data_IF_873756558550
#
_entry.id   IF_873756558550
#
_cell.length_a   1.000
_cell.length_b   1.000
_cell.length_c   1.000
_cell.angle_alpha   90.00
_cell.angle_beta   90.00
_cell.angle_gamma   90.00
#
_symmetry.space_group_name_H-M   'P 1'
#
loop_
_entity.id
_entity.type
_entity.pdbx_description
1 polymer ?
#
# COMPACT_ATOMS: atom_id res chain seq x y z
N UNK A 1 8.62 -6.04 6.07
CA UNK A 1 7.36 -5.05 6.83
C UNK A 1 6.57 -6.34 7.15
N UNK A 2 5.60 -6.42 8.19
CA UNK A 2 4.99 -7.60 8.82
C UNK A 2 3.73 -6.86 8.93
N UNK A 3 2.53 -7.32 8.63
CA UNK A 3 1.15 -6.83 8.35
C UNK A 3 0.76 -6.76 10.38
N UNK A 4 -0.48 -5.98 10.52
CA UNK A 4 -1.31 -6.10 11.61
C UNK A 4 -1.84 -7.04 12.25
N UNK A 5 -2.57 -7.55 10.80
CA UNK A 5 -3.33 -8.65 10.89
C UNK A 5 -4.54 -7.72 11.58
N UNK A 6 -4.90 -6.70 11.59
CA UNK A 6 -6.24 -6.41 12.42
C UNK A 6 -7.62 -6.78 11.30
N UNK A 7 -8.58 -7.49 12.17
CA UNK A 7 -9.60 -8.15 11.48
C UNK A 7 -10.50 -7.37 10.44
N UNK A 8 -10.80 -7.62 9.52
CA UNK A 8 -11.53 -6.89 8.54
C UNK A 8 -10.82 -5.29 7.94
N UNK A 9 -9.31 -5.40 8.27
CA UNK A 9 -8.75 -4.17 7.43
C UNK A 9 -7.58 -4.89 6.48
N UNK A 10 -7.64 -3.83 5.60
CA UNK A 10 -6.79 -4.22 4.20
C UNK A 10 -5.64 -3.24 4.97
N UNK A 11 -3.91 -3.41 3.92
CA UNK A 11 -3.06 -3.08 4.74
C UNK A 11 -2.16 -2.80 3.61
N UNK A 12 -1.74 -1.69 3.36
CA UNK A 12 -0.36 -1.61 2.42
C UNK A 12 0.44 -1.34 3.30
N UNK A 13 1.88 -1.59 2.65
CA UNK A 13 3.21 -1.34 3.35
C UNK A 13 4.21 -0.87 2.18
N UNK A 14 4.60 0.42 2.64
CA UNK A 14 5.83 0.58 2.07
C UNK A 14 7.02 1.19 2.46
N UNK A 15 8.30 0.89 2.51
CA UNK A 15 9.44 1.24 3.18
C UNK A 15 10.29 2.03 1.81
N UNK A 16 11.07 3.13 2.36
CA UNK A 16 11.69 4.17 1.12
C UNK A 16 12.85 4.24 2.19
N UNK A 17 14.24 4.64 1.34
CA UNK A 17 15.18 5.52 1.70
C UNK A 17 14.22 7.18 2.59
N UNK A 18 15.83 8.01 2.86
CA UNK A 18 14.94 9.20 3.64
C UNK A 18 14.26 10.20 2.57
N UNK A 19 12.97 10.46 2.83
CA UNK A 19 12.24 10.88 2.08
C UNK A 19 12.81 12.47 2.53
N UNK A 20 11.78 13.31 1.75
CA UNK A 20 11.78 14.76 1.92
C UNK A 20 10.60 15.47 2.63
N UNK A 21 9.64 14.97 2.64
CA UNK A 21 8.58 14.99 3.36
C UNK A 21 7.28 13.86 3.79
N UNK A 22 6.60 13.91 5.06
CA UNK A 22 5.46 13.10 4.54
C UNK A 22 4.84 12.55 3.72
N UNK A 23 4.80 14.17 2.88
CA UNK A 23 3.64 13.80 1.32
C UNK A 23 4.30 13.72 0.36
N UNK A 24 5.46 13.38 0.46
CA UNK A 24 6.51 12.90 -0.76
C UNK A 24 6.92 11.50 -0.51
N UNK A 25 6.66 10.92 0.90
CA UNK A 25 6.67 9.24 1.10
C UNK A 25 5.31 9.05 0.68
N UNK A 26 4.12 9.20 1.21
CA UNK A 26 3.26 8.77 0.99
C UNK A 26 2.80 8.84 -0.82
N UNK A 27 3.18 9.80 -1.13
CA UNK A 27 2.82 10.15 -2.81
C UNK A 27 3.80 8.61 -3.63
N UNK A 28 5.15 8.62 -3.09
CA UNK A 28 6.15 7.38 -3.90
C UNK A 28 5.25 6.16 -3.58
N UNK A 29 4.54 5.83 -2.05
CA UNK A 29 3.96 4.85 -1.59
C UNK A 29 2.79 4.72 -2.46
N UNK A 30 2.01 5.59 -2.66
CA UNK A 30 0.69 5.00 -3.34
C UNK A 30 1.14 4.86 -4.85
N UNK A 31 1.94 5.76 -5.68
CA UNK A 31 2.62 5.71 -7.18
C UNK A 31 3.07 3.89 -7.05
N UNK A 32 4.08 3.27 -6.23
CA UNK A 32 4.51 1.89 -6.42
C UNK A 32 3.08 1.44 -6.55
N UNK A 33 2.44 1.17 -5.40
CA UNK A 33 1.29 0.74 -5.31
C UNK A 33 0.42 0.40 -6.55
N UNK A 34 0.26 1.48 -7.20
CA UNK A 34 -0.92 1.49 -7.89
C UNK A 34 -0.26 1.40 -9.46
N UNK A 35 1.30 1.33 -10.20
CA UNK A 35 2.22 0.81 -11.10
C UNK A 35 2.30 -0.32 -11.01
N UNK A 36 2.07 -1.45 -10.03
CA UNK A 36 1.59 -2.98 -10.24
C UNK A 36 0.92 -3.34 -11.04
N UNK A 37 -0.16 -3.30 -11.28
CA UNK A 37 -1.21 -2.85 -12.27
C UNK A 37 -0.95 -2.88 -13.70
N UNK A 38 -0.03 -1.29 -13.87
CA UNK A 38 0.61 -1.16 -15.15
C UNK A 38 1.90 -1.96 -15.38
N UNK A 39 2.46 -2.17 -14.67
CA UNK A 39 3.85 -3.54 -14.91
C UNK A 39 3.47 -5.20 -15.28
N UNK A 40 2.71 -5.41 -14.56
CA UNK A 40 2.57 -6.60 -14.46
C UNK A 40 0.87 -6.98 -14.98
N UNK A 41 0.13 -5.94 -15.18
CA UNK A 41 -1.36 -6.35 -15.81
C UNK A 41 -2.42 -6.98 -14.59
N UNK A 42 -3.91 -6.81 -14.73
CA UNK A 42 -4.50 -7.76 -14.75
C UNK A 42 -5.04 -8.41 -15.24
N UNK A 43 -4.03 -9.96 -15.28
CA UNK A 43 -4.16 -11.19 -16.45
C UNK A 43 -5.73 -11.06 -16.71
N UNK A 44 -6.27 -11.78 -15.90
CA UNK A 44 -7.77 -12.36 -15.78
C UNK A 44 -8.59 -12.24 -15.00
N UNK A 45 -8.31 -12.46 -13.94
CA UNK A 45 -8.78 -11.74 -12.52
C UNK A 45 -8.08 -10.66 -11.44
N UNK A 46 -8.68 -9.73 -10.52
CA UNK A 46 -7.95 -9.02 -10.15
C UNK A 46 -7.81 -9.60 -8.39
N UNK A 47 -8.58 -10.85 -8.14
CA UNK A 47 -8.38 -11.73 -7.09
C UNK A 47 -7.00 -12.38 -7.15
N UNK A 48 -6.72 -12.83 -7.79
CA UNK A 48 -5.08 -12.97 -8.09
C UNK A 48 -3.86 -12.31 -7.37
N UNK A 49 -3.95 -12.01 -6.26
CA UNK A 49 -3.60 -11.29 -5.44
C UNK A 49 -1.81 -11.74 -5.29
N UNK A 50 -1.72 -13.48 -5.71
CA UNK A 50 -0.40 -13.71 -5.83
C UNK A 50 0.60 -13.67 -6.62
N UNK A 51 0.00 -12.74 -7.84
CA UNK A 51 1.03 -12.18 -8.79
C UNK A 51 1.31 -11.36 -8.94
N UNK A 52 1.60 -9.93 -7.44
CA UNK A 52 2.56 -9.03 -7.01
C UNK A 52 1.77 -7.87 -7.66
N UNK A 53 0.31 -7.74 -7.33
CA UNK A 53 -0.60 -6.74 -7.56
C UNK A 53 -1.34 -6.63 -6.76
N UNK A 54 -1.10 -7.02 -5.58
CA UNK A 54 -1.91 -7.06 -4.22
C UNK A 54 -1.77 -5.75 -3.34
N UNK A 55 -1.34 -4.96 -3.10
CA UNK A 55 -1.38 -3.28 -2.85
C UNK A 55 -2.64 -2.80 -4.32
N UNK A 56 -2.30 -2.96 -5.16
CA UNK A 56 -3.00 -1.90 -6.02
C UNK A 56 -4.53 -2.67 -6.31
N UNK A 57 -4.47 -3.75 -6.13
CA UNK A 57 -6.36 -4.78 -5.98
C UNK A 57 -6.54 -3.97 -4.56
N UNK A 58 -5.59 -3.81 -3.53
CA UNK A 58 -6.41 -3.12 -2.40
C UNK A 58 -6.45 -1.45 -2.77
N UNK A 59 -6.17 -0.41 -3.30
CA UNK A 59 -6.04 0.85 -3.63
C UNK A 59 -7.19 0.71 -5.02
N UNK A 60 -7.77 0.22 -5.42
CA UNK A 60 -8.85 -0.12 -6.57
C UNK A 60 -9.96 -1.24 -6.02
N UNK A 61 -9.90 -1.37 -4.82
CA UNK A 61 -11.34 -2.24 -4.43
C UNK A 61 -12.15 -1.24 -4.05
N UNK A 62 -13.79 -2.11 -4.58
CA UNK A 62 -14.69 -1.27 -5.01
C UNK A 62 -15.75 -1.14 -4.09
N UNK A 63 -15.65 -1.96 -2.58
CA UNK A 63 -16.18 -1.89 -1.49
C UNK A 63 -15.28 -1.66 -0.09
N UNK A 64 -13.79 -1.09 -0.22
CA UNK A 64 -13.42 -0.26 0.40
C UNK A 64 -14.20 1.28 0.13
N UNK A 65 -14.34 1.41 1.67
CA UNK A 65 -15.15 2.68 1.82
C UNK A 65 -14.17 3.66 2.55
N UNK A 66 -13.40 3.81 3.32
CA UNK A 66 -12.52 4.59 4.37
C UNK A 66 -11.43 3.77 4.47
N UNK A 67 -10.27 4.94 4.45
CA UNK A 67 -8.60 4.70 4.44
C UNK A 67 -8.43 5.54 5.58
N UNK A 68 -7.07 5.43 6.17
CA UNK A 68 -6.32 5.71 7.08
C UNK A 68 -4.68 5.55 6.76
N UNK A 69 -3.72 6.45 6.85
CA UNK A 69 -2.08 6.62 6.07
C UNK A 69 -1.71 7.46 7.57
N UNK A 70 -0.68 5.85 8.17
CA UNK A 70 0.58 6.67 9.11
C UNK A 70 2.05 7.06 8.16
N UNK A 71 2.23 8.09 8.58
CA UNK A 71 4.22 7.90 7.88
C UNK A 71 4.85 8.07 9.46
N UNK A 72 5.96 7.59 8.90
CA UNK A 72 7.06 7.21 10.47
C UNK A 72 8.29 7.28 9.84
N UNK A 73 9.29 8.17 10.24
CA UNK A 73 10.69 7.83 10.38
C UNK A 73 11.27 7.11 11.36
N UNK A 74 11.89 6.09 10.77
CA UNK A 74 12.59 4.82 11.86
C UNK A 74 14.15 5.53 11.53
N UNK A 75 14.53 5.25 13.33
CA UNK A 75 15.84 5.05 13.77
C UNK A 75 16.91 5.03 12.68
N UNK A 76 16.97 4.02 11.97
CA UNK A 76 17.64 3.52 10.60
C UNK A 76 17.47 4.51 9.12
N UNK A 77 16.51 5.77 9.75
CA UNK A 77 16.78 6.96 8.99
C UNK A 77 15.64 6.42 7.17
N UNK A 78 15.58 5.21 7.48
CA UNK A 78 14.32 4.86 6.12
C UNK A 78 13.12 5.67 7.01
N UNK A 79 12.09 5.04 6.09
CA UNK A 79 10.56 5.92 6.18
C UNK A 79 9.92 4.80 5.92
N UNK A 80 9.04 4.68 6.71
CA UNK A 80 7.92 3.43 6.46
C UNK A 80 6.28 4.46 6.64
N UNK A 81 6.05 4.13 5.62
CA UNK A 81 4.39 4.54 5.16
C UNK A 81 3.07 2.92 4.99
N UNK A 82 2.25 3.05 5.77
CA UNK A 82 1.21 2.38 6.21
C UNK A 82 -0.02 2.70 5.88
N UNK A 83 -0.92 2.38 5.17
CA UNK A 83 -2.21 2.81 4.67
C UNK A 83 -3.43 1.38 5.19
N UNK A 84 -4.23 1.68 5.80
CA UNK A 84 -5.14 0.60 6.38
C UNK A 84 -6.77 1.08 5.23
N UNK A 85 -7.18 0.19 4.99
CA UNK A 85 -8.24 -0.23 4.19
C UNK A 85 -9.39 -0.34 5.09
N UNK A 86 -10.67 -0.15 4.84
CA UNK A 86 -11.72 -0.47 5.56
C UNK A 86 -13.52 0.00 4.57
N UNK A 87 -14.23 -1.38 4.74
CA UNK A 87 -13.78 -2.65 5.02
C UNK A 87 -12.30 -2.99 3.58
N UNK A 88 -12.23 -4.10 4.21
CA UNK A 88 -11.27 -5.21 3.50
C UNK A 88 -11.85 -6.35 2.38
#
# INVERSE_FOLDING_TARGET
MIHSQLPDVGENLFASGPPRTSRDSVGRAVYGWTDEIRRLGTRDDINEIFHGIGHATQVFWDTTFSLGCGVIKCDDGRTSVVCHYYPA
#
